data_IF_046072557666
#
_entry.id   IF_046072557666
#
_cell.length_a   1.000
_cell.length_b   1.000
_cell.length_c   1.000
_cell.angle_alpha   90.00
_cell.angle_beta   90.00
_cell.angle_gamma   90.00
#
_symmetry.space_group_name_H-M   'P 1'
#
loop_
_entity.id
_entity.type
_entity.pdbx_description
1 polymer ?
#
# COMPACT_ATOMS: atom_id res chain seq x y z
N UNK A 1 10.72 38.25 23.86
CA UNK A 1 9.11 38.84 23.72
C UNK A 1 8.60 37.56 23.30
N UNK A 2 8.33 36.40 23.61
CA UNK A 2 7.94 35.19 23.10
C UNK A 2 6.79 35.59 22.23
N UNK A 3 6.25 35.38 20.70
CA UNK A 3 5.22 35.39 20.48
C UNK A 3 4.55 34.04 20.59
N UNK A 4 3.14 33.98 21.66
CA UNK A 4 2.91 33.23 22.48
C UNK A 4 1.79 32.90 21.16
N UNK A 5 1.19 32.02 20.23
CA UNK A 5 0.12 31.94 19.23
C UNK A 5 -1.00 31.54 20.21
N UNK A 6 -1.95 32.13 21.06
CA UNK A 6 -3.38 32.16 21.51
C UNK A 6 -3.99 30.46 20.99
N UNK A 7 -4.22 30.29 20.12
CA UNK A 7 -4.46 28.65 19.43
C UNK A 7 -3.88 27.49 20.03
N UNK A 8 -2.35 28.03 20.13
CA UNK A 8 -1.21 26.43 20.54
C UNK A 8 -1.40 26.46 22.30
N UNK A 9 -1.86 27.42 22.92
CA UNK A 9 -1.71 27.98 24.58
C UNK A 9 -2.77 27.05 24.61
N UNK A 10 -4.59 27.40 23.77
CA UNK A 10 -5.53 26.75 23.60
C UNK A 10 -5.31 25.42 23.87
N UNK A 11 -4.86 24.84 22.66
CA UNK A 11 -4.46 23.74 22.88
C UNK A 11 -3.65 22.69 23.99
N UNK A 12 -2.96 23.60 24.05
CA UNK A 12 -1.99 22.62 25.40
C UNK A 12 -2.44 22.93 26.35
N UNK A 13 -3.34 23.59 26.74
CA UNK A 13 -4.77 23.54 28.10
C UNK A 13 -5.29 22.63 27.86
N UNK A 14 -6.49 21.82 26.86
CA UNK A 14 -7.07 21.08 26.53
C UNK A 14 -6.07 19.50 26.50
N UNK A 15 -4.55 19.66 26.33
CA UNK A 15 -4.41 18.82 26.13
C UNK A 15 -4.04 17.90 27.88
N UNK A 16 -3.43 19.26 28.67
CA UNK A 16 -3.27 19.00 29.94
C UNK A 16 -4.10 18.60 30.65
N UNK A 17 -5.68 19.28 30.55
CA UNK A 17 -6.78 18.88 31.06
C UNK A 17 -7.57 17.72 30.17
N UNK A 18 -7.15 17.20 29.55
CA UNK A 18 -7.49 15.76 28.71
C UNK A 18 -6.33 14.19 29.37
N UNK A 19 -5.33 14.47 29.87
CA UNK A 19 -4.13 14.23 30.42
C UNK A 19 -4.63 14.15 31.79
N UNK A 20 -4.95 14.74 32.66
CA UNK A 20 -5.53 15.01 33.90
C UNK A 20 -6.54 14.12 34.37
N UNK A 21 -7.80 14.05 33.03
CA UNK A 21 -8.80 13.81 33.34
C UNK A 21 -8.26 11.82 33.20
N UNK A 22 -7.53 11.44 31.85
CA UNK A 22 -7.13 9.83 31.86
C UNK A 22 -6.40 9.66 32.75
N UNK A 23 -5.68 10.43 33.88
CA UNK A 23 -4.75 10.07 35.12
C UNK A 23 -5.97 9.96 36.24
N UNK A 24 -6.87 10.60 36.39
CA UNK A 24 -7.98 10.29 37.30
C UNK A 24 -8.35 8.84 36.76
N UNK A 25 -9.24 8.70 36.02
CA UNK A 25 -9.66 7.58 35.33
C UNK A 25 -8.86 6.39 35.72
N UNK A 26 -7.66 6.30 35.40
CA UNK A 26 -6.89 5.51 35.77
C UNK A 26 -6.66 5.22 37.42
N UNK A 27 -6.79 6.16 38.07
CA UNK A 27 -6.72 6.26 39.23
C UNK A 27 -7.88 5.63 40.06
N UNK A 28 -8.60 6.26 39.65
CA UNK A 28 -10.27 5.41 40.03
C UNK A 28 -10.52 3.72 39.49
N UNK A 29 -9.59 3.18 39.07
CA UNK A 29 -9.76 1.82 38.52
C UNK A 29 -10.20 1.15 37.63
N UNK A 30 -11.13 2.57 37.17
CA UNK A 30 -11.22 2.04 35.69
C UNK A 30 -10.04 1.11 34.46
N UNK A 31 -10.49 0.13 34.74
CA UNK A 31 -10.29 -0.79 33.38
C UNK A 31 -10.30 -0.72 32.09
N UNK A 32 -10.98 0.51 31.55
CA UNK A 32 -11.37 1.29 30.15
C UNK A 32 -10.44 2.62 30.14
N UNK A 33 -9.80 2.80 31.24
CA UNK A 33 -8.89 3.70 30.85
C UNK A 33 -7.78 3.50 29.68
N UNK A 34 -8.25 4.86 28.64
CA UNK A 34 -7.21 4.70 27.70
C UNK A 34 -5.17 4.75 27.82
N UNK A 35 -5.27 4.62 29.34
CA UNK A 35 -3.85 5.01 29.63
C UNK A 35 -3.89 4.57 30.61
N UNK A 36 -3.12 3.57 30.72
CA UNK A 36 -2.95 2.44 32.50
C UNK A 36 -1.73 3.39 33.39
N UNK A 37 -1.75 3.55 34.67
CA UNK A 37 -1.58 4.51 35.56
C UNK A 37 0.20 4.32 35.74
N UNK A 38 1.03 3.20 35.15
CA UNK A 38 2.27 3.39 34.82
C UNK A 38 2.53 4.16 34.10
N UNK A 39 1.99 4.90 33.41
CA UNK A 39 2.36 5.24 31.78
C UNK A 39 2.53 6.67 32.37
N UNK A 40 1.80 6.87 33.43
CA UNK A 40 2.11 8.46 33.74
C UNK A 40 3.42 8.82 34.55
N UNK A 41 4.00 7.46 34.95
CA UNK A 41 4.90 7.48 36.05
C UNK A 41 6.26 8.05 35.42
N UNK A 42 6.98 9.70 35.60
CA UNK A 42 7.74 10.20 34.13
C UNK A 42 9.16 10.09 34.95
N UNK A 43 9.66 8.73 34.15
CA UNK A 43 11.58 8.74 34.22
C UNK A 43 11.84 9.45 33.32
N UNK A 44 13.42 10.49 33.45
CA UNK A 44 13.65 10.47 33.13
C UNK A 44 15.42 9.79 32.51
N UNK A 45 15.42 8.98 33.24
CA UNK A 45 16.26 8.04 32.59
C UNK A 45 15.87 7.59 31.81
N UNK A 46 14.52 6.37 31.85
CA UNK A 46 14.25 5.85 31.05
C UNK A 46 13.48 6.39 29.67
N UNK A 47 13.27 8.06 29.92
CA UNK A 47 12.70 8.47 28.38
C UNK A 47 13.93 8.65 27.41
N UNK A 48 15.30 9.24 28.22
CA UNK A 48 16.69 9.03 27.73
C UNK A 48 16.87 8.36 26.68
N UNK A 49 16.78 6.84 27.90
CA UNK A 49 17.16 5.87 27.00
C UNK A 49 16.23 5.19 25.86
N UNK A 50 14.91 5.82 25.67
CA UNK A 50 14.27 5.65 24.87
C UNK A 50 14.71 6.60 23.39
N UNK A 51 15.17 7.61 23.86
CA UNK A 51 15.72 9.00 22.92
C UNK A 51 16.90 8.82 22.09
N UNK A 52 17.45 7.65 23.46
CA UNK A 52 19.38 7.50 22.72
C UNK A 52 18.64 6.34 21.90
N UNK A 53 18.08 5.33 22.24
CA UNK A 53 18.07 4.20 21.51
C UNK A 53 17.18 4.84 19.72
N UNK A 54 16.23 5.42 20.02
CA UNK A 54 16.22 5.85 18.91
C UNK A 54 17.02 6.79 17.96
N UNK A 55 17.44 7.33 18.09
CA UNK A 55 19.15 8.28 17.84
C UNK A 55 19.90 7.32 17.07
N UNK A 56 20.16 6.14 18.12
CA UNK A 56 20.81 5.03 17.66
C UNK A 56 20.07 4.14 16.29
N UNK A 57 19.28 3.92 16.48
CA UNK A 57 18.34 3.12 15.84
C UNK A 57 18.41 4.11 14.23
N UNK A 58 18.14 5.14 14.11
CA UNK A 58 17.96 5.96 13.10
C UNK A 58 19.75 6.07 12.23
N UNK A 59 20.63 6.76 13.35
CA UNK A 59 22.20 6.58 12.86
C UNK A 59 22.55 5.34 11.92
N UNK A 60 22.10 4.57 12.81
CA UNK A 60 22.43 2.58 12.16
C UNK A 60 21.51 2.40 10.79
N UNK A 61 20.60 3.02 10.43
CA UNK A 61 19.44 2.61 9.73
C UNK A 61 20.53 3.86 8.46
N UNK A 62 20.62 5.02 8.63
CA UNK A 62 21.34 6.44 7.95
C UNK A 62 22.29 5.51 7.10
N UNK A 63 23.33 4.92 8.16
CA UNK A 63 24.66 4.25 7.61
C UNK A 63 24.37 2.98 6.59
N UNK A 64 23.34 2.16 6.49
CA UNK A 64 22.95 1.46 6.02
C UNK A 64 22.34 1.77 4.93
N UNK A 65 21.64 2.48 4.64
CA UNK A 65 20.76 3.36 2.98
C UNK A 65 22.09 4.20 2.89
N UNK A 66 23.10 4.66 3.08
CA UNK A 66 24.44 5.35 2.36
C UNK A 66 25.63 3.60 1.48
N UNK A 67 24.91 2.61 2.39
CA UNK A 67 25.66 1.68 1.39
C UNK A 67 24.17 1.37 0.19
N UNK A 68 23.34 1.43 0.01
CA UNK A 68 22.81 0.48 -1.10
C UNK A 68 23.09 1.51 -2.41
N UNK A 69 23.59 3.10 -2.54
CA UNK A 69 23.79 3.73 -4.12
C UNK A 69 25.34 3.04 -4.28
N UNK A 70 25.68 2.45 -3.64
CA UNK A 70 27.53 1.62 -3.93
C UNK A 70 26.90 0.51 -4.33
N UNK A 71 25.79 -0.33 -4.89
CA UNK A 71 25.32 -1.85 -5.19
C UNK A 71 25.18 -1.41 -6.79
N UNK A 72 25.48 -0.23 -7.61
CA UNK A 72 25.67 -0.17 -8.97
C UNK A 72 24.25 -0.68 -10.02
N UNK A 73 24.11 -0.28 -10.81
CA UNK A 73 23.25 -0.36 -11.87
C UNK A 73 22.60 -2.40 -12.17
N UNK A 74 23.78 -3.17 -11.52
CA UNK A 74 23.64 -4.27 -11.33
C UNK A 74 22.43 -4.82 -10.27
N UNK A 75 22.26 -4.02 -9.29
CA UNK A 75 21.39 -4.26 -7.96
C UNK A 75 20.14 -3.24 -8.52
N UNK A 76 20.01 -2.48 -9.38
CA UNK A 76 18.79 -1.87 -9.89
C UNK A 76 18.40 -2.72 -10.86
N UNK A 77 18.75 -3.21 -11.53
CA UNK A 77 18.16 -4.26 -12.45
C UNK A 77 17.61 -5.93 -11.87
N UNK A 78 18.46 -6.21 -11.10
CA UNK A 78 17.80 -7.06 -10.01
C UNK A 78 16.14 -6.82 -9.40
N UNK A 79 16.65 -5.91 -8.56
CA UNK A 79 15.04 -5.21 -7.61
C UNK A 79 14.08 -4.84 -8.82
N UNK A 80 14.41 -4.04 -10.10
CA UNK A 80 13.19 -4.05 -11.45
C UNK A 80 12.74 -4.95 -11.32
N UNK A 81 13.76 -6.67 -11.70
CA UNK A 81 12.63 -7.79 -11.83
C UNK A 81 11.96 -8.53 -10.79
N UNK A 82 13.12 -8.29 -9.38
CA UNK A 82 11.88 -9.19 -8.43
C UNK A 82 11.06 -8.18 -8.39
N UNK A 83 10.72 -6.78 -8.41
CA UNK A 83 10.14 -6.05 -8.42
C UNK A 83 8.61 -6.26 -9.28
N UNK A 84 9.18 -6.46 -10.19
CA UNK A 84 8.02 -6.85 -12.11
C UNK A 84 7.50 -8.24 -11.35
N UNK A 85 8.22 -9.42 -11.14
CA UNK A 85 7.68 -10.70 -10.84
C UNK A 85 6.36 -10.23 -9.90
N UNK A 86 7.07 -9.86 -8.45
CA UNK A 86 5.86 -9.99 -7.28
C UNK A 86 5.04 -9.15 -7.57
N UNK A 87 4.94 -8.07 -8.07
CA UNK A 87 3.88 -6.86 -8.72
C UNK A 87 3.14 -7.10 -9.37
N UNK A 88 3.83 -8.30 -10.47
CA UNK A 88 2.93 -8.89 -11.47
C UNK A 88 1.62 -9.73 -11.29
N UNK A 89 2.16 -10.80 -9.78
CA UNK A 89 1.84 -11.46 -8.85
C UNK A 89 0.17 -11.02 -7.82
N UNK A 90 0.51 -9.60 -7.60
CA UNK A 90 -0.47 -9.14 -7.44
C UNK A 90 -1.65 -8.25 -8.29
N UNK A 91 -1.51 -8.74 -9.91
CA UNK A 91 -2.17 -7.86 -10.82
C UNK A 91 -1.64 -6.44 -11.19
N UNK A 92 -0.54 -5.86 -10.33
CA UNK A 92 0.20 -4.71 -9.93
C UNK A 92 1.36 -4.23 -11.32
N UNK A 93 0.73 -3.06 -12.56
CA UNK A 93 1.58 -2.72 -13.29
C UNK A 93 3.40 -2.02 -12.22
N UNK A 94 3.85 -2.62 -11.80
CA UNK A 94 5.41 -2.70 -11.13
C UNK A 94 5.51 -1.22 -11.73
N UNK A 95 5.63 -0.73 -12.63
CA UNK A 95 6.51 0.53 -13.03
C UNK A 95 5.94 1.83 -13.37
N UNK A 96 4.69 1.81 -13.68
CA UNK A 96 3.85 2.90 -13.54
C UNK A 96 3.59 3.09 -11.97
N UNK A 97 3.41 2.02 -11.09
CA UNK A 97 3.17 1.58 -9.57
C UNK A 97 4.37 2.30 -9.08
N UNK A 98 5.58 2.21 -9.14
CA UNK A 98 6.60 2.48 -8.72
C UNK A 98 6.37 3.84 -8.67
N UNK A 99 6.48 4.75 -10.13
CA UNK A 99 6.28 5.95 -10.05
C UNK A 99 5.91 6.89 -9.16
N UNK A 100 4.69 6.85 -8.97
CA UNK A 100 3.19 7.23 -8.38
C UNK A 100 3.80 7.17 -6.83
N UNK A 101 4.03 5.59 -6.86
CA UNK A 101 4.42 5.51 -5.27
C UNK A 101 5.62 6.11 -4.58
N UNK A 102 6.89 6.37 -5.49
CA UNK A 102 7.68 7.25 -4.79
C UNK A 102 7.34 8.84 -5.02
N UNK A 103 6.44 9.32 -5.34
CA UNK A 103 5.70 10.49 -5.09
C UNK A 103 4.58 10.90 -3.78
N UNK A 104 4.21 9.47 -4.10
CA UNK A 104 2.85 9.27 -2.73
C UNK A 104 4.06 9.19 -1.18
N UNK A 105 4.99 8.64 -1.38
CA UNK A 105 5.96 8.70 -0.51
C UNK A 105 6.98 10.30 -0.33
N UNK A 106 6.80 11.25 -1.35
CA UNK A 106 7.85 12.23 -1.22
C UNK A 106 6.76 13.13 -1.04
N UNK A 107 5.47 13.07 -1.00
CA UNK A 107 4.23 13.61 -0.53
C UNK A 107 3.19 13.40 0.14
N UNK A 108 3.39 12.35 1.16
CA UNK A 108 2.54 11.46 2.29
C UNK A 108 1.64 12.95 2.90
N UNK A 109 0.71 12.59 2.94
CA UNK A 109 0.25 13.66 3.90
C UNK A 109 -0.35 14.90 3.04
N UNK A 110 -0.09 15.11 2.24
CA UNK A 110 -0.48 16.60 1.32
C UNK A 110 -1.90 16.35 0.47
N UNK A 111 -2.79 17.35 1.15
CA UNK A 111 -3.70 17.29 0.66
C UNK A 111 -4.30 17.81 -0.89
N UNK A 112 -3.36 18.26 -1.38
CA UNK A 112 -2.97 19.02 -2.70
C UNK A 112 -1.97 17.85 -3.66
N UNK A 113 -0.91 17.44 -3.04
CA UNK A 113 0.54 16.94 -3.96
C UNK A 113 0.22 15.02 -3.86
N UNK A 114 -0.68 14.69 -2.83
CA UNK A 114 -0.44 13.34 -2.53
C UNK A 114 -1.11 12.62 -3.84
N UNK A 115 -0.68 11.32 -3.88
CA UNK A 115 -1.15 10.65 -5.29
C UNK A 115 -2.11 9.53 -5.13
N UNK A 116 -2.37 9.34 -3.82
CA UNK A 116 -3.23 8.57 -3.18
C UNK A 116 -3.98 8.63 -2.50
N UNK A 117 -5.12 8.33 -1.66
CA UNK A 117 -5.35 8.76 -0.07
C UNK A 117 -5.38 9.95 0.00
N UNK A 118 -5.72 10.58 -0.75
CA UNK A 118 -6.24 12.65 -0.88
C UNK A 118 -6.98 12.59 0.43
N UNK A 119 -7.03 13.44 1.31
CA UNK A 119 -8.17 13.08 2.56
C UNK A 119 -9.17 14.41 1.74
N UNK A 120 -10.50 14.00 2.17
CA UNK A 120 -11.26 14.90 1.56
C UNK A 120 -11.26 15.91 2.66
N UNK A 121 -11.40 17.00 1.67
CA UNK A 121 -11.94 18.55 2.69
C UNK A 121 -13.55 18.48 3.54
N UNK A 122 -13.26 19.16 4.75
CA UNK A 122 -14.31 18.97 6.05
C UNK A 122 -15.52 19.93 4.99
N UNK A 123 -15.49 20.74 3.96
CA UNK A 123 -16.67 21.16 3.07
C UNK A 123 -17.01 19.92 2.67
N UNK A 124 -16.52 18.97 1.76
CA UNK A 124 -17.18 17.41 1.23
C UNK A 124 -18.06 17.12 2.04
N UNK A 125 -17.26 16.69 3.35
CA UNK A 125 -18.03 15.69 4.35
C UNK A 125 -19.24 15.80 4.81
N UNK A 126 -19.92 14.62 4.68
CA UNK A 126 -21.25 14.83 4.26
C UNK A 126 -21.85 14.74 6.04
N UNK A 127 -22.82 15.87 6.34
CA UNK A 127 -23.32 15.81 7.61
C UNK A 127 -23.79 14.54 8.29
N UNK A 128 -24.18 13.75 7.30
CA UNK A 128 -24.18 12.06 7.66
C UNK A 128 -23.12 11.17 8.34
N UNK A 129 -21.85 11.88 8.36
CA UNK A 129 -21.01 11.29 8.58
C UNK A 129 -21.13 10.62 9.96
N UNK A 130 -20.47 9.40 10.67
CA UNK A 130 -20.75 8.93 12.03
C UNK A 130 -19.90 8.18 12.32
N UNK A 131 -18.83 9.14 13.04
CA UNK A 131 -17.57 8.35 13.75
C UNK A 131 -17.70 6.81 14.36
N UNK A 132 -18.82 6.60 14.85
CA UNK A 132 -19.05 5.49 15.82
C UNK A 132 -19.20 4.50 14.72
N UNK A 133 -19.84 4.65 13.32
CA UNK A 133 -19.98 3.29 12.55
C UNK A 133 -18.46 2.93 11.96
N UNK A 134 -17.82 4.17 12.36
CA UNK A 134 -16.50 3.88 11.58
C UNK A 134 -15.69 3.17 12.46
N UNK A 135 -15.90 3.07 13.14
CA UNK A 135 -14.95 2.09 14.62
C UNK A 135 -15.92 0.85 14.67
N UNK A 136 -16.63 0.36 13.90
CA UNK A 136 -17.41 -0.96 14.25
C UNK A 136 -16.60 -1.87 13.68
N UNK A 137 -16.17 -3.65 13.84
CA UNK A 137 -15.24 -4.18 13.51
C UNK A 137 -15.63 -4.54 11.55
N UNK A 138 -17.31 -4.91 11.72
CA UNK A 138 -17.67 -4.93 10.54
C UNK A 138 -17.80 -4.47 9.12
N UNK A 139 -18.05 -3.23 9.72
CA UNK A 139 -17.98 -1.69 8.73
C UNK A 139 -16.22 -1.58 8.27
N UNK A 140 -15.29 -1.58 9.26
CA UNK A 140 -13.84 -1.79 8.96
C UNK A 140 -13.75 -2.83 7.99
N UNK A 141 -13.87 -4.20 8.25
CA UNK A 141 -14.08 -5.38 7.67
C UNK A 141 -14.62 -5.13 6.22
N UNK A 142 -15.58 -4.23 5.71
CA UNK A 142 -16.26 -4.27 4.82
C UNK A 142 -15.59 -2.83 3.98
N UNK A 143 -15.14 -2.31 4.78
CA UNK A 143 -13.87 -0.72 4.07
C UNK A 143 -12.83 -1.70 3.56
N UNK A 144 -12.35 -2.37 4.23
CA UNK A 144 -10.91 -3.28 3.45
C UNK A 144 -11.51 -4.18 2.53
N UNK A 145 -12.46 -5.24 2.40
CA UNK A 145 -12.59 -5.88 1.67
C UNK A 145 -13.32 -4.64 0.49
N UNK A 146 -13.80 -3.64 0.55
CA UNK A 146 -13.99 -2.85 -0.83
C UNK A 146 -13.02 -2.07 -1.15
N UNK A 147 -11.81 -1.27 -0.43
CA UNK A 147 -10.93 -1.02 -1.04
C UNK A 147 -10.11 -1.97 -1.73
N UNK A 148 -9.90 -2.84 -1.28
CA UNK A 148 -9.08 -4.47 -1.88
C UNK A 148 -9.75 -4.59 -3.10
N UNK A 149 -10.97 -4.84 -3.22
CA UNK A 149 -11.60 -5.14 -4.26
C UNK A 149 -12.13 -4.10 -5.48
N UNK A 150 -12.61 -3.05 -4.89
CA UNK A 150 -12.77 -1.87 -5.80
C UNK A 150 -11.97 -0.47 -5.93
N UNK A 151 -11.60 -0.21 -4.68
CA UNK A 151 -10.70 0.78 -4.76
C UNK A 151 -9.24 0.88 -5.02
N UNK A 152 -8.92 -0.35 -5.23
CA UNK A 152 -7.27 -0.70 -5.56
C UNK A 152 -7.29 -1.29 -6.79
N UNK A 153 -8.05 -1.49 -7.38
CA UNK A 153 -8.14 -2.87 -8.71
C UNK A 153 -8.89 -1.85 -9.69
N UNK A 154 -10.39 -1.58 -9.74
CA UNK A 154 -10.77 -0.73 -10.77
C UNK A 154 -10.64 0.58 -10.36
N UNK A 155 -10.73 1.01 -8.79
CA UNK A 155 -11.18 2.60 -8.58
C UNK A 155 -9.29 3.11 -8.82
N UNK A 156 -8.29 2.86 -8.35
CA UNK A 156 -6.95 3.48 -8.12
C UNK A 156 -6.08 3.35 -9.55
N UNK A 157 -6.03 2.02 -9.70
CA UNK A 157 -5.16 1.11 -10.84
C UNK A 157 -5.54 1.87 -12.18
N UNK A 158 -7.42 1.80 -12.70
CA UNK A 158 -7.61 2.23 -14.24
C UNK A 158 -8.01 3.80 -13.87
N UNK A 159 -8.45 4.18 -12.81
CA UNK A 159 -8.90 5.67 -12.99
C UNK A 159 -8.29 6.71 -12.00
N UNK A 160 -7.16 5.77 -11.10
CA UNK A 160 -6.91 6.85 -9.86
C UNK A 160 -7.83 8.13 -9.44
N UNK A 161 -8.65 6.93 -8.50
CA UNK A 161 -10.32 7.91 -8.18
C UNK A 161 -9.69 8.84 -6.60
N UNK A 162 -8.66 8.09 -5.90
CA UNK A 162 -8.72 9.17 -4.94
C UNK A 162 -7.59 10.02 -5.05
N UNK A 163 -7.16 9.90 -6.15
CA UNK A 163 -5.54 10.99 -6.69
C UNK A 163 -6.36 12.35 -6.52
N UNK A 164 -5.11 12.98 -6.49
CA UNK A 164 -5.28 14.79 -6.44
C UNK A 164 -6.47 15.46 -7.44
N UNK A 165 -7.17 15.97 -7.42
CA UNK A 165 -7.64 17.88 -8.06
C UNK A 165 -6.96 17.93 -9.37
N UNK A 166 -5.94 18.26 -8.84
CA UNK A 166 -4.94 18.50 -10.12
C UNK A 166 -4.69 17.61 -11.64
N UNK A 167 -5.13 16.19 -11.32
CA UNK A 167 -5.13 15.49 -12.51
C UNK A 167 -6.81 14.90 -12.98
N UNK A 168 -7.71 15.92 -12.84
CA UNK A 168 -8.97 16.15 -13.07
C UNK A 168 -9.05 16.37 -14.69
N UNK A 169 -9.71 16.24 -14.98
CA UNK A 169 -9.82 16.08 -16.88
C UNK A 169 -8.40 15.84 -17.51
N UNK A 170 -7.18 14.78 -17.08
CA UNK A 170 -6.77 14.02 -17.45
C UNK A 170 -6.57 12.97 -17.35
N UNK A 171 -5.64 12.26 -18.32
CA UNK A 171 -5.14 10.51 -17.88
C UNK A 171 -4.82 10.46 -16.84
N UNK A 172 -5.17 9.17 -15.98
CA UNK A 172 -4.94 8.73 -14.56
C UNK A 172 -4.71 7.47 -14.44
N UNK A 173 -4.41 6.64 -15.57
CA UNK A 173 -4.72 5.20 -15.81
C UNK A 173 -2.78 4.49 -15.46
N UNK A 174 -2.87 4.30 -14.93
CA UNK A 174 -1.61 3.22 -14.10
C UNK A 174 -0.69 3.03 -15.58
N UNK A 175 -2.00 2.20 -16.31
CA UNK A 175 -1.76 1.36 -17.33
C UNK A 175 -1.71 2.40 -19.11
N UNK A 176 -1.84 3.69 -18.48
CA UNK A 176 -0.87 4.67 -19.49
C UNK A 176 -0.28 5.15 -19.36
N UNK A 177 1.08 5.42 -20.17
CA UNK A 177 2.07 5.97 -19.97
C UNK A 177 2.40 7.66 -19.84
N UNK A 178 1.48 7.85 -20.94
CA UNK A 178 0.84 9.55 -20.95
C UNK A 178 -0.12 9.89 -19.93
N UNK A 179 -0.18 9.33 -18.68
CA UNK A 179 -0.77 9.22 -17.23
C UNK A 179 -0.26 10.54 -16.51
N UNK A 180 -1.40 11.29 -16.36
CA UNK A 180 -0.79 12.72 -14.98
C UNK A 180 -0.01 12.72 -14.31
N UNK A 181 0.05 11.15 -13.55
CA UNK A 181 1.11 11.04 -12.84
C UNK A 181 2.59 10.76 -13.33
N UNK A 182 2.59 10.36 -14.60
CA UNK A 182 4.07 10.26 -14.68
C UNK A 182 4.07 11.37 -15.22
N UNK A 183 5.83 11.93 -14.83
CA UNK A 183 6.23 13.21 -15.11
C UNK A 183 6.82 13.81 -16.30
N UNK A 184 6.29 14.33 -17.19
CA UNK A 184 6.56 14.69 -18.60
C UNK A 184 8.50 14.55 -18.84
N UNK A 185 9.45 14.93 -18.18
CA UNK A 185 10.86 14.69 -17.96
C UNK A 185 10.93 13.79 -17.87
N UNK A 186 10.35 12.52 -17.38
CA UNK A 186 10.69 11.06 -17.18
C UNK A 186 10.18 10.09 -18.37
N UNK A 187 8.96 10.80 -19.42
CA UNK A 187 7.95 10.09 -20.15
C UNK A 187 9.20 9.25 -21.59
N UNK A 188 9.99 10.07 -21.49
CA UNK A 188 10.89 9.14 -22.99
C UNK A 188 11.23 8.16 -22.13
N UNK A 189 11.94 8.19 -20.67
CA UNK A 189 12.84 6.89 -20.16
C UNK A 189 11.81 5.74 -19.72
N UNK A 190 10.35 6.51 -18.97
CA UNK A 190 9.23 5.54 -18.50
C UNK A 190 8.39 4.93 -19.30
N UNK A 191 8.27 5.51 -20.58
CA UNK A 191 7.53 4.84 -21.09
C UNK A 191 7.52 3.16 -21.42
N UNK A 192 8.73 2.89 -22.22
CA UNK A 192 9.53 1.78 -22.45
C UNK A 192 9.20 0.83 -21.29
N UNK A 193 9.50 1.40 -20.10
CA UNK A 193 9.41 -0.19 -18.73
C UNK A 193 7.94 -0.10 -18.50
N UNK A 194 6.87 0.75 -18.94
CA UNK A 194 5.41 1.14 -18.47
C UNK A 194 4.73 -0.41 -18.95
N UNK A 195 5.12 -0.20 -20.44
CA UNK A 195 4.52 -1.29 -21.39
C UNK A 195 5.26 -2.51 -21.60
N UNK A 196 6.11 -2.86 -20.94
CA UNK A 196 7.06 -3.69 -20.20
C UNK A 196 6.20 -4.64 -19.42
N UNK A 197 5.83 -3.74 -18.11
CA UNK A 197 5.31 -4.20 -16.55
C UNK A 197 3.56 -4.36 -17.36
N UNK A 198 3.34 -3.87 -18.37
CA UNK A 198 1.82 -3.96 -19.08
C UNK A 198 1.75 -5.27 -19.81
N UNK A 199 2.57 -5.81 -20.86
CA UNK A 199 3.06 -6.76 -21.48
C UNK A 199 3.45 -8.30 -20.87
N UNK A 200 3.62 -7.72 -19.91
CA UNK A 200 4.71 -9.13 -18.83
C UNK A 200 3.42 -9.54 -17.82
N UNK A 201 2.10 -8.48 -16.99
CA UNK A 201 1.14 -8.50 -16.40
C UNK A 201 0.05 -9.37 -17.40
N UNK A 202 0.24 -8.80 -18.76
CA UNK A 202 -1.07 -10.12 -19.86
C UNK A 202 -0.57 -11.41 -20.07
N UNK A 203 0.80 -11.55 -20.18
CA UNK A 203 1.47 -12.59 -20.49
C UNK A 203 1.25 -13.92 -19.19
N UNK A 204 1.44 -13.33 -18.15
CA UNK A 204 1.66 -14.06 -17.31
C UNK A 204 -0.09 -14.61 -16.96
N UNK A 205 -0.74 -14.10 -17.08
CA UNK A 205 -2.12 -14.26 -17.31
C UNK A 205 -2.49 -15.39 -18.41
N UNK A 206 -2.25 -15.31 -19.52
CA UNK A 206 -2.44 -15.97 -20.75
C UNK A 206 -1.92 -17.01 -21.01
N UNK A 207 -0.36 -17.39 -19.96
CA UNK A 207 0.12 -18.33 -19.78
C UNK A 207 -0.54 -19.48 -18.20
N UNK A 208 -1.41 -18.77 -17.29
CA UNK A 208 -2.04 -19.36 -16.44
C UNK A 208 -3.06 -20.13 -17.64
N UNK A 209 -3.77 -19.28 -18.21
CA UNK A 209 -5.14 -19.86 -19.14
C UNK A 209 -4.72 -21.04 -20.03
N UNK A 210 -3.61 -20.44 -20.40
CA UNK A 210 -3.37 -21.93 -21.43
C UNK A 210 -2.70 -23.42 -21.15
N UNK A 211 -3.19 -23.46 -19.85
CA UNK A 211 -2.94 -24.96 -19.41
C UNK A 211 -4.00 -26.07 -20.36
N UNK A 212 -3.82 -26.47 -21.12
CA UNK A 212 -3.99 -27.14 -21.66
C UNK A 212 -3.91 -28.83 -21.38
N UNK A 213 -4.96 -29.17 -20.31
CA UNK A 213 -5.01 -30.63 -19.70
C UNK A 213 -5.42 -31.25 -21.45
N UNK A 214 -4.48 -32.24 -21.54
CA UNK A 214 -4.69 -32.88 -23.01
C UNK A 214 -4.33 -34.30 -22.04
N UNK A 215 -5.43 -35.13 -22.35
CA UNK A 215 -5.18 -36.30 -21.24
C UNK A 215 -5.08 -37.45 -22.97
N UNK A 216 -3.54 -37.47 -23.09
CA UNK A 216 -3.34 -38.30 -23.82
C UNK A 216 -2.90 -39.94 -23.08
N UNK A 217 -4.04 -40.73 -23.27
CA UNK A 217 -4.43 -42.11 -23.12
C UNK A 217 -5.00 -42.57 -21.99
N UNK A 218 -5.45 -43.12 -21.76
CA UNK A 218 -6.01 -43.92 -20.23
C UNK A 218 -4.85 -44.53 -18.69
N UNK A 219 -5.08 -43.02 -18.04
CA UNK A 219 -3.99 -43.46 -17.03
C UNK A 219 -2.83 -42.47 -16.74
N UNK A 220 -2.58 -41.10 -17.59
CA UNK A 220 -1.82 -40.80 -17.54
C UNK A 220 -2.23 -39.08 -17.56
N UNK A 221 -2.15 -38.19 -16.85
CA UNK A 221 -2.74 -36.91 -17.21
C UNK A 221 -1.26 -35.94 -17.03
N UNK A 222 -1.26 -35.59 -18.45
CA UNK A 222 0.41 -34.76 -18.50
C UNK A 222 -0.04 -33.13 -18.21
N UNK A 223 0.36 -32.67 -17.54
CA UNK A 223 0.40 -31.18 -17.54
C UNK A 223 1.61 -30.49 -17.46
N UNK A 224 1.36 -29.55 -18.91
CA UNK A 224 2.40 -29.40 -19.47
C UNK A 224 2.29 -27.64 -19.42
N UNK A 225 3.49 -27.66 -18.16
CA UNK A 225 3.22 -26.03 -18.32
C UNK A 225 4.30 -25.20 -18.80
N UNK A 226 4.52 -23.86 -19.11
CA UNK A 226 6.15 -23.21 -19.44
C UNK A 226 6.87 -23.14 -18.80
N UNK A 227 7.19 -23.92 -17.75
CA UNK A 227 8.21 -24.04 -16.74
C UNK A 227 8.86 -25.23 -16.74
N UNK A 228 7.93 -26.08 -17.54
CA UNK A 228 9.09 -27.59 -17.21
C UNK A 228 7.10 -28.41 -17.30
N UNK A 229 7.54 -30.06 -17.83
CA UNK A 229 6.64 -30.95 -17.65
C UNK A 229 6.22 -31.56 -16.38
N UNK A 230 5.72 -31.64 -15.36
CA UNK A 230 5.44 -32.43 -14.10
C UNK A 230 4.50 -33.53 -14.23
N UNK A 231 4.55 -34.40 -14.75
CA UNK A 231 3.72 -35.93 -15.14
C UNK A 231 3.43 -36.04 -12.89
N UNK A 232 1.55 -36.08 -12.94
CA UNK A 232 1.29 -36.43 -12.09
C UNK A 232 0.36 -38.16 -12.50
N UNK A 233 0.84 -39.13 -11.73
CA UNK A 233 -0.01 -40.22 -11.75
C UNK A 233 -1.61 -40.14 -10.76
N UNK A 234 -2.28 -39.61 -11.82
CA UNK A 234 -3.77 -39.89 -11.64
C UNK A 234 -4.39 -41.39 -11.13
N UNK A 235 -4.56 -42.03 -10.41
CA UNK A 235 -5.85 -43.24 -10.19
C UNK A 235 -6.85 -43.00 -10.65
N UNK A 236 -7.31 -44.15 -11.92
CA UNK A 236 -8.63 -44.20 -12.52
C UNK A 236 -9.12 -43.12 -12.46
N UNK A 237 -9.79 -42.09 -13.66
CA UNK A 237 -10.62 -41.86 -13.95
C UNK A 237 -11.57 -42.48 -15.26
N UNK A 238 -12.86 -42.79 -14.10
CA UNK A 238 -14.25 -43.31 -15.27
C UNK A 238 -14.53 -42.78 -16.22
N UNK A 239 -14.58 -42.65 -17.34
CA UNK A 239 -14.89 -41.58 -18.69
C UNK A 239 -16.61 -42.21 -18.43
N UNK A 240 -16.98 -41.04 -18.30
CA UNK A 240 -18.64 -40.67 -18.52
C UNK A 240 -18.93 -39.17 -19.05
N UNK A 241 -18.16 -38.50 -19.83
CA UNK A 241 -19.64 -37.99 -20.55
C UNK A 241 -19.36 -36.74 -22.05
N UNK A 242 -19.14 -37.52 -23.10
CA UNK A 242 -19.52 -36.81 -24.37
C UNK A 242 -20.83 -35.86 -24.32
N UNK A 243 -20.50 -34.50 -24.29
CA UNK A 243 -21.60 -33.86 -24.91
C UNK A 243 -20.81 -32.90 -26.56
N UNK A 244 -21.82 -33.07 -27.75
CA UNK A 244 -22.13 -31.96 -28.96
C UNK A 244 -21.47 -31.21 -28.53
#
# INVERSE_FOLDING_TARGET
MAILNPEADSAATLATGSEAKQRQLAEAGYKHAAIPKHCFERSFVTSTNYMIKNVLTCAALFYAASLIDRTGAAAEVVNNLIGLVLHSALLVPYHSWRLSYRKHHSNTGSCENDEVFVPVTRSVLPSSWNETREDSPLYQLYRIAFMLVVGWMPGYLFFNATGPTKYWGKSRSHFNPNSASTPSRRLRSATPMIVLSDIFLVRLESSSSNSKTSCTSPGRLTIQTSLGVRAFVCGNCSASDTYM
#
